data_IF_074737919243
#
_entry.id   IF_074737919243
#
_cell.length_a   1.000
_cell.length_b   1.000
_cell.length_c   1.000
_cell.angle_alpha   90.00
_cell.angle_beta   90.00
_cell.angle_gamma   90.00
#
_symmetry.space_group_name_H-M   'P 1'
#
loop_
_entity.id
_entity.type
_entity.pdbx_description
1 polymer ?
#
# COMPACT_ATOMS: atom_id res chain seq x y z
N UNK A 1 -23.71 -45.54 24.21
CA UNK A 1 -22.71 -44.70 24.54
C UNK A 1 -21.48 -44.29 24.14
N UNK A 2 -21.11 -43.37 23.79
CA UNK A 2 -19.94 -42.51 22.87
C UNK A 2 -18.43 -42.94 23.24
N UNK A 3 -17.77 -43.69 22.00
CA UNK A 3 -16.08 -43.33 22.12
C UNK A 3 -16.00 -42.35 21.18
N UNK A 4 -15.02 -41.63 20.93
CA UNK A 4 -14.67 -40.57 20.62
C UNK A 4 -13.21 -40.90 19.51
N UNK A 5 -13.66 -40.56 18.58
CA UNK A 5 -12.16 -40.82 17.42
C UNK A 5 -11.68 -39.22 17.44
N UNK A 6 -10.81 -38.78 17.60
CA UNK A 6 -9.54 -37.81 17.37
C UNK A 6 -9.23 -36.87 16.69
N UNK A 7 -10.17 -35.91 16.27
CA UNK A 7 -9.66 -35.05 15.10
C UNK A 7 -8.03 -34.57 15.06
N UNK A 8 -7.63 -34.90 13.72
CA UNK A 8 -6.18 -34.82 13.28
C UNK A 8 -6.56 -32.71 12.94
N UNK A 9 -5.43 -32.27 13.35
CA UNK A 9 -5.52 -30.92 13.03
C UNK A 9 -4.29 -31.29 11.58
N UNK A 10 -5.01 -30.99 10.61
CA UNK A 10 -3.92 -31.27 9.24
C UNK A 10 -3.69 -29.42 9.26
N UNK A 11 -2.80 -28.72 9.56
CA UNK A 11 -2.12 -27.86 9.34
C UNK A 11 -1.63 -28.16 7.36
N UNK A 12 -2.54 -27.94 6.69
CA UNK A 12 -2.06 -28.04 5.29
C UNK A 12 -1.38 -26.66 4.56
N UNK A 13 -0.86 -26.45 4.41
CA UNK A 13 -0.10 -25.41 3.23
C UNK A 13 -1.18 -24.97 2.57
N UNK A 14 -1.22 -23.71 2.14
CA UNK A 14 -2.54 -23.20 1.56
C UNK A 14 -1.81 -23.74 -0.34
N UNK A 15 -2.56 -24.31 -1.44
CA UNK A 15 -2.51 -24.46 -2.29
C UNK A 15 -1.52 -22.94 -3.07
N UNK A 16 -0.64 -23.65 -4.05
CA UNK A 16 0.10 -22.63 -4.79
C UNK A 16 -0.27 -21.82 -5.00
N UNK A 17 -1.80 -21.79 -5.98
CA UNK A 17 -2.57 -20.94 -6.20
C UNK A 17 -3.01 -19.54 -5.61
N UNK A 18 -3.44 -19.82 -4.37
CA UNK A 18 -3.68 -19.45 -3.34
C UNK A 18 -2.70 -18.24 -2.52
N UNK A 19 -1.48 -18.67 -2.48
CA UNK A 19 -0.19 -18.21 -2.65
C UNK A 19 -0.13 -16.64 -3.58
N UNK A 20 0.04 -17.68 -4.63
CA UNK A 20 0.39 -16.52 -5.79
C UNK A 20 -0.46 -15.03 -5.84
N UNK A 21 -1.75 -15.71 -5.64
CA UNK A 21 -3.05 -14.49 -5.54
C UNK A 21 -2.84 -13.58 -4.25
N UNK A 22 -2.09 -14.23 -3.38
CA UNK A 22 -2.04 -13.23 -2.30
C UNK A 22 -0.27 -12.45 -2.19
N UNK A 23 0.46 -12.72 -3.08
CA UNK A 23 1.13 -12.26 -3.35
C UNK A 23 1.73 -11.05 -3.96
N UNK A 24 0.43 -11.01 -5.01
CA UNK A 24 -0.29 -10.18 -6.37
C UNK A 24 -1.11 -9.07 -5.76
N UNK A 25 -2.03 -9.19 -4.60
CA UNK A 25 -2.39 -8.61 -4.21
C UNK A 25 -1.18 -7.60 -3.17
N UNK A 26 -0.51 -8.29 -2.54
CA UNK A 26 0.51 -7.39 -1.81
C UNK A 26 1.32 -6.75 -2.95
N UNK A 27 1.97 -7.00 -4.12
CA UNK A 27 2.75 -6.16 -4.92
C UNK A 27 2.05 -5.16 -5.23
N UNK A 28 0.71 -5.16 -5.24
CA UNK A 28 -0.19 -4.25 -5.87
C UNK A 28 -0.14 -3.00 -5.03
N UNK A 29 -0.60 -3.68 -3.57
CA UNK A 29 -0.26 -2.66 -2.22
C UNK A 29 0.40 -2.36 -2.16
N UNK A 30 1.86 -2.22 -2.42
CA UNK A 30 3.23 -1.68 -2.18
C UNK A 30 3.31 -1.00 -2.99
N UNK A 31 3.32 -1.11 -4.47
CA UNK A 31 3.42 -0.90 -5.48
C UNK A 31 2.73 0.55 -5.46
N UNK A 32 1.44 1.12 -5.09
CA UNK A 32 0.38 2.09 -4.68
C UNK A 32 1.48 2.90 -3.96
N UNK A 33 2.19 2.69 -2.56
CA UNK A 33 2.29 3.38 -1.91
C UNK A 33 4.26 4.05 -2.71
N UNK A 34 4.61 3.01 -3.61
CA UNK A 34 5.91 3.21 -4.05
C UNK A 34 5.94 4.55 -5.36
N UNK A 35 4.36 4.06 -6.22
CA UNK A 35 3.91 5.16 -6.92
C UNK A 35 4.08 6.21 -6.69
N UNK A 36 3.14 6.79 -5.10
CA UNK A 36 2.18 8.04 -4.87
C UNK A 36 3.56 8.89 -4.20
N UNK A 37 4.62 7.93 -4.14
CA UNK A 37 5.81 8.18 -3.24
C UNK A 37 6.57 9.22 -4.21
N UNK A 38 6.75 8.76 -5.41
CA UNK A 38 7.60 9.01 -6.14
C UNK A 38 7.06 10.28 -7.09
N UNK A 39 5.72 10.32 -6.92
CA UNK A 39 4.50 11.38 -7.46
C UNK A 39 5.17 12.83 -6.47
N UNK A 40 4.34 12.58 -5.04
CA UNK A 40 4.64 13.66 -4.45
C UNK A 40 5.94 14.16 -4.33
N UNK A 41 7.00 13.39 -5.08
CA UNK A 41 8.52 13.88 -4.71
C UNK A 41 8.90 13.50 -3.27
N UNK A 42 8.49 12.25 -2.96
CA UNK A 42 9.36 11.66 -1.84
C UNK A 42 9.86 10.67 -2.71
N UNK A 43 11.66 10.18 -2.00
CA UNK A 43 12.41 9.36 -2.00
C UNK A 43 12.14 8.00 -1.65
N UNK A 44 11.82 6.74 -3.04
CA UNK A 44 11.52 5.40 -2.27
C UNK A 44 13.33 4.86 -2.22
N UNK A 45 13.46 4.35 -1.24
CA UNK A 45 14.77 3.59 -0.39
C UNK A 45 14.53 2.11 -1.13
N UNK A 46 13.60 1.63 -0.77
CA UNK A 46 13.07 0.09 -0.99
C UNK A 46 11.61 -0.08 -0.73
N UNK A 47 11.34 -1.14 -1.79
CA UNK A 47 9.86 -1.66 -1.48
C UNK A 47 9.85 -3.63 -1.57
N UNK A 48 9.54 -4.13 -0.88
CA UNK A 48 9.32 -5.78 -1.18
C UNK A 48 7.96 -6.43 -0.79
N UNK A 49 7.83 -7.28 -1.37
CA UNK A 49 6.48 -7.85 -1.10
C UNK A 49 6.89 -9.43 0.42
N UNK A 50 8.33 -9.55 0.43
CA UNK A 50 8.32 -10.16 1.69
C UNK A 50 9.00 -9.34 2.71
N UNK A 51 8.51 -9.10 3.99
CA UNK A 51 9.41 -8.36 4.74
C UNK A 51 10.60 -9.25 5.24
N UNK A 52 11.49 -8.38 5.89
CA UNK A 52 12.59 -9.35 6.95
C UNK A 52 11.64 -9.83 8.22
N UNK A 53 12.12 -10.95 8.05
CA UNK A 53 11.41 -11.81 9.63
C UNK A 53 11.95 -10.99 11.05
N UNK A 54 11.92 -9.79 11.22
CA UNK A 54 11.96 -9.29 12.55
C UNK A 54 10.63 -9.92 13.07
N UNK A 55 10.82 -10.57 14.70
CA UNK A 55 10.48 -11.13 15.54
C UNK A 55 8.88 -10.49 15.87
N UNK A 56 8.35 -9.35 15.32
CA UNK A 56 7.24 -8.37 15.41
C UNK A 56 5.84 -9.34 14.66
N UNK A 57 4.44 -8.52 14.61
CA UNK A 57 3.34 -9.14 14.28
C UNK A 57 3.55 -8.80 12.56
N UNK A 58 3.15 -10.13 11.81
CA UNK A 58 3.71 -10.39 10.37
C UNK A 58 3.07 -8.77 9.39
N UNK A 59 4.27 -8.30 9.11
CA UNK A 59 4.01 -6.77 8.19
C UNK A 59 4.49 -7.53 6.63
N UNK A 60 3.12 -7.35 6.37
CA UNK A 60 2.81 -7.92 4.69
C UNK A 60 2.88 -6.56 4.14
N UNK A 61 4.62 -6.59 3.26
CA UNK A 61 5.01 -6.00 2.33
C UNK A 61 6.13 -4.86 3.35
N UNK A 62 7.09 -3.92 2.47
CA UNK A 62 7.84 -2.61 3.58
C UNK A 62 8.01 -2.07 2.82
N UNK A 63 7.40 -1.13 2.44
CA UNK A 63 7.72 0.25 1.42
C UNK A 63 8.74 1.47 2.26
N UNK A 64 9.46 1.54 2.31
CA UNK A 64 10.45 2.45 2.98
C UNK A 64 11.07 3.57 2.17
N UNK A 65 10.16 5.04 2.80
CA UNK A 65 10.18 6.20 1.87
C UNK A 65 10.82 7.29 3.07
N UNK A 66 11.52 7.86 2.17
CA UNK A 66 12.54 8.41 2.48
C UNK A 66 11.72 10.22 2.17
N UNK A 67 12.00 11.24 3.57
CA UNK A 67 10.76 12.73 3.19
C UNK A 67 12.56 13.46 3.21
N UNK A 68 12.54 14.45 2.54
CA UNK A 68 13.67 15.42 2.43
C UNK A 68 12.82 16.68 3.17
N UNK A 69 13.49 16.48 4.49
CA UNK A 69 12.65 18.23 5.42
C UNK A 69 12.66 19.42 4.65
N UNK A 70 13.57 19.47 3.96
CA UNK A 70 13.99 20.89 3.72
C UNK A 70 13.39 21.22 2.46
N UNK A 71 12.53 20.34 1.52
CA UNK A 71 11.68 20.02 0.56
C UNK A 71 10.47 20.71 0.89
N UNK A 72 9.92 20.45 1.60
CA UNK A 72 8.74 20.63 2.07
C UNK A 72 8.51 21.22 3.22
N UNK A 73 7.13 22.02 3.36
CA UNK A 73 6.54 22.73 5.04
C UNK A 73 5.85 21.36 5.62
N UNK A 74 5.87 21.80 6.61
CA UNK A 74 5.39 20.95 7.35
C UNK A 74 3.58 20.56 7.41
N UNK A 75 2.99 20.96 6.75
CA UNK A 75 1.42 21.09 6.54
C UNK A 75 1.33 20.44 5.01
N UNK A 76 2.65 20.55 4.40
CA UNK A 76 1.94 19.71 2.74
C UNK A 76 3.14 18.03 2.56
N UNK A 77 3.72 18.12 3.87
CA UNK A 77 4.83 16.96 4.50
C UNK A 77 3.14 15.99 4.61
N UNK A 78 2.61 16.42 5.44
CA UNK A 78 1.23 16.03 6.07
C UNK A 78 0.22 15.25 5.33
N UNK A 79 -0.20 16.02 4.35
CA UNK A 79 -0.92 16.39 3.55
C UNK A 79 -0.32 14.77 2.30
N UNK A 80 1.00 14.81 2.10
CA UNK A 80 1.37 14.12 0.84
C UNK A 80 1.94 12.29 1.83
N UNK A 81 1.84 12.75 3.51
CA UNK A 81 1.52 11.47 4.01
C UNK A 81 0.65 10.96 3.87
N UNK A 82 -0.13 11.35 3.86
CA UNK A 82 -1.69 11.11 3.61
C UNK A 82 -2.27 10.15 2.18
N UNK A 83 -1.87 11.02 1.18
CA UNK A 83 -1.52 10.28 0.00
C UNK A 83 -0.95 9.37 -0.37
N UNK A 84 0.41 9.08 0.33
CA UNK A 84 0.80 7.68 0.00
C UNK A 84 0.48 6.72 1.24
N UNK A 85 -0.11 7.09 2.27
CA UNK A 85 -0.41 5.79 3.41
C UNK A 85 -1.63 5.59 2.74
N UNK A 86 -2.66 6.04 1.73
CA UNK A 86 -3.72 5.59 1.25
C UNK A 86 -3.76 4.75 -0.06
N UNK A 87 -2.59 4.72 -0.74
CA UNK A 87 -2.18 4.93 -2.22
C UNK A 87 -1.99 3.09 -2.28
N UNK A 88 -1.64 2.32 -1.47
CA UNK A 88 -1.59 0.98 -1.22
C UNK A 88 -2.76 0.10 -1.03
N UNK A 89 -3.96 0.22 -0.09
CA UNK A 89 -5.10 -0.21 0.02
C UNK A 89 -5.77 0.33 -1.26
N UNK A 90 -5.52 1.60 -1.74
CA UNK A 90 -6.47 1.93 -3.48
C UNK A 90 -5.78 1.07 -4.47
N UNK A 91 -4.60 1.27 -4.53
CA UNK A 91 -4.01 0.27 -5.63
C UNK A 91 -4.36 -1.05 -5.72
N UNK A 92 -5.09 -1.81 -4.29
CA UNK A 92 -5.15 -2.94 -3.79
C UNK A 92 -7.15 -3.00 -4.65
N UNK A 93 -7.39 -1.62 -4.05
CA UNK A 93 -8.85 -1.93 -4.57
C UNK A 93 -9.37 -1.85 -6.08
N UNK A 94 -8.53 -1.39 -6.75
CA UNK A 94 -8.55 -1.24 -8.54
C UNK A 94 -7.66 -2.43 -9.01
N UNK A 95 -7.22 -3.74 -8.46
CA UNK A 95 -6.57 -4.41 -8.60
C UNK A 95 -7.65 -5.30 -8.35
N UNK A 96 -8.60 -5.84 -7.57
CA UNK A 96 -9.49 -6.82 -7.03
C UNK A 96 -10.66 -6.40 -7.71
N UNK A 97 -10.88 -4.83 -7.94
CA UNK A 97 -12.28 -4.50 -8.23
C UNK A 97 -13.36 -4.23 -7.40
N UNK A 98 -13.07 -4.49 -5.88
CA UNK A 98 -13.84 -3.91 -5.06
C UNK A 98 -13.81 -2.75 -4.30
N UNK A 99 -14.68 -1.73 -4.79
CA UNK A 99 -14.88 -0.69 -4.39
C UNK A 99 -15.21 -0.68 -2.85
N UNK A 100 -13.93 -1.22 -1.98
CA UNK A 100 -14.11 -1.13 -0.31
C UNK A 100 -13.82 0.64 0.14
N UNK A 101 -13.81 0.68 1.30
CA UNK A 101 -13.95 1.63 2.08
C UNK A 101 -12.41 1.45 3.17
N UNK A 102 -11.37 1.96 3.26
CA UNK A 102 -10.13 1.97 3.77
C UNK A 102 -10.12 1.69 4.97
N UNK A 103 -11.46 2.03 5.82
CA UNK A 103 -11.09 2.18 7.49
C UNK A 103 -12.23 1.11 7.74
N UNK A 104 -12.14 -0.19 6.92
CA UNK A 104 -13.16 -1.28 6.88
C UNK A 104 -12.95 -2.95 6.95
N UNK A 105 -11.89 -3.20 6.16
CA UNK A 105 -10.86 -3.59 5.65
C UNK A 105 -9.77 -3.79 7.06
N UNK A 106 -9.34 -5.06 7.36
CA UNK A 106 -8.92 -5.04 8.42
C UNK A 106 -7.29 -5.56 8.33
N UNK A 107 -7.03 -5.76 6.98
CA UNK A 107 -5.86 -5.84 6.30
C UNK A 107 -4.91 -4.24 6.49
N UNK A 108 -5.84 -3.37 5.97
CA UNK A 108 -5.41 -1.92 5.93
C UNK A 108 -5.56 -1.25 6.75
N UNK A 109 -5.82 -1.64 8.00
CA UNK A 109 -6.28 -0.60 9.81
C UNK A 109 -4.82 0.05 10.07
N UNK A 110 -3.56 -0.48 9.42
CA UNK A 110 -2.68 0.44 9.61
C UNK A 110 -2.20 1.35 8.92
N UNK A 111 -2.29 1.14 7.31
CA UNK A 111 -2.10 2.38 6.24
C UNK A 111 -3.40 3.33 6.95
N UNK A 112 -4.54 3.00 7.33
CA UNK A 112 -6.05 4.01 7.83
C UNK A 112 -5.28 4.91 8.99
N UNK A 113 -4.37 3.87 9.84
CA UNK A 113 -4.21 4.95 11.12
C UNK A 113 -3.07 5.37 10.55
N UNK A 114 -1.91 5.15 9.87
CA UNK A 114 -0.71 6.55 9.78
C UNK A 114 -1.20 7.58 8.89
N UNK A 115 -2.49 6.90 7.58
CA UNK A 115 -3.04 8.34 7.53
C UNK A 115 -3.81 9.24 8.55
N UNK A 116 -4.53 8.56 9.52
CA UNK A 116 -5.19 9.62 10.59
C UNK A 116 -3.88 10.13 11.54
N UNK A 117 -3.34 9.54 11.60
CA UNK A 117 -1.82 10.15 12.40
C UNK A 117 -1.81 11.38 11.95
N UNK A 118 -1.19 10.98 10.36
CA UNK A 118 -0.76 12.26 9.36
C UNK A 118 -1.97 13.11 9.23
N UNK A 119 -3.34 13.09 9.71
CA UNK A 119 -4.35 14.18 9.46
C UNK A 119 -4.59 14.72 10.39
N UNK A 120 -4.08 14.38 11.83
CA UNK A 120 -4.10 14.80 12.78
C UNK A 120 -4.20 16.65 13.40
N UNK A 121 -2.72 16.98 12.81
CA UNK A 121 -2.54 18.14 12.69
C UNK A 121 -2.50 19.19 11.81
N UNK A 122 -3.84 18.61 10.80
CA UNK A 122 -3.88 19.19 9.28
C UNK A 122 -5.65 19.81 10.21
N UNK A 123 -6.30 18.93 10.91
CA UNK A 123 -7.39 18.63 11.25
C UNK A 123 -7.51 17.89 12.73
N UNK A 124 -8.06 19.15 13.55
CA UNK A 124 -8.19 18.89 15.49
C UNK A 124 -9.79 18.17 15.05
N UNK A 125 -10.81 18.56 14.49
CA UNK A 125 -12.50 17.64 14.23
C UNK A 125 -11.66 16.77 13.96
N UNK A 126 -12.52 15.47 14.54
CA UNK A 126 -12.31 14.29 13.60
C UNK A 126 -13.25 14.24 12.71
N UNK A 127 -14.39 14.82 12.63
CA UNK A 127 -15.26 15.20 11.11
C UNK A 127 -14.80 15.09 10.48
N UNK A 128 -14.01 16.50 10.56
CA UNK A 128 -13.47 17.07 9.20
C UNK A 128 -12.59 16.16 8.98
N UNK A 129 -11.50 15.37 9.92
CA UNK A 129 -10.57 14.29 9.19
C UNK A 129 -10.77 13.06 8.45
N UNK A 130 -11.87 12.67 9.14
CA UNK A 130 -12.55 11.90 8.47
C UNK A 130 -13.08 11.70 6.83
N UNK A 131 -13.88 13.26 6.89
CA UNK A 131 -14.36 13.57 5.06
C UNK A 131 -12.93 14.10 4.22
N UNK A 132 -11.79 14.35 5.07
CA UNK A 132 -10.25 14.71 4.43
C UNK A 132 -10.37 13.41 4.06
N UNK A 133 -10.19 12.21 4.61
CA UNK A 133 -9.03 11.19 4.28
C UNK A 133 -9.96 10.26 3.22
N UNK A 134 -11.70 10.57 3.30
CA UNK A 134 -12.63 10.22 2.09
C UNK A 134 -12.75 10.77 0.94
N UNK A 135 -12.56 12.36 0.91
CA UNK A 135 -12.28 12.64 -0.48
C UNK A 135 -10.81 12.42 -0.56
N UNK A 136 -9.61 11.57 0.18
CA UNK A 136 -8.28 11.76 -0.31
C UNK A 136 -8.22 10.48 -1.35
N UNK A 137 -8.95 9.43 -0.39
CA UNK A 137 -9.36 8.31 -1.01
C UNK A 137 -9.64 8.04 -2.24
N UNK A 138 -11.10 8.60 -2.84
CA UNK A 138 -11.73 9.26 -3.48
C UNK A 138 -10.71 9.89 -4.84
N UNK A 139 -10.43 11.12 -4.60
CA UNK A 139 -9.16 11.49 -5.65
C UNK A 139 -7.91 10.07 -5.77
N UNK A 140 -7.28 9.90 -5.12
CA UNK A 140 -6.48 8.93 -5.52
C UNK A 140 -7.26 7.73 -6.22
N UNK A 141 -8.27 6.92 -5.61
CA UNK A 141 -8.93 6.47 -6.84
C UNK A 141 -8.65 6.86 -8.36
N UNK A 142 -9.48 7.66 -8.51
CA UNK A 142 -9.96 8.53 -9.90
C UNK A 142 -8.54 8.83 -10.55
N UNK A 143 -7.08 8.88 -9.43
CA UNK A 143 -6.00 9.23 -10.24
C UNK A 143 -5.19 8.28 -10.20
N UNK A 144 -5.19 6.95 -9.73
CA UNK A 144 -4.65 5.47 -10.01
C UNK A 144 -5.16 4.74 -10.93
N UNK A 145 -6.43 5.14 -11.07
CA UNK A 145 -7.33 4.85 -12.45
C UNK A 145 -7.45 5.01 -14.26
N UNK A 146 -6.32 6.06 -13.71
CA UNK A 146 -5.94 7.11 -15.19
C UNK A 146 -4.87 6.14 -15.96
N UNK A 147 -4.95 5.73 -17.39
CA UNK A 147 -3.92 4.50 -18.11
C UNK A 147 -2.60 4.75 -17.97
N UNK A 148 -2.05 5.61 -17.94
CA UNK A 148 -0.99 5.97 -17.20
C UNK A 148 0.13 5.80 -16.27
N UNK A 149 -1.42 5.95 -14.79
CA UNK A 149 -0.78 6.02 -13.60
C UNK A 149 -0.56 4.59 -13.77
N UNK A 150 -2.32 3.84 -13.61
CA UNK A 150 -2.38 2.47 -14.07
C UNK A 150 -1.32 1.36 -14.21
N UNK A 151 -0.78 1.79 -15.59
CA UNK A 151 0.40 0.82 -16.00
C UNK A 151 1.80 1.52 -15.21
N UNK A 152 2.10 2.69 -14.78
CA UNK A 152 3.12 2.71 -14.12
C UNK A 152 3.16 1.91 -12.75
N UNK A 153 2.20 1.96 -12.54
CA UNK A 153 1.77 1.21 -11.01
C UNK A 153 1.90 -0.43 -11.23
N UNK A 154 1.58 -0.85 -12.32
CA UNK A 154 0.90 -2.15 -12.74
C UNK A 154 2.65 -2.23 -12.75
N UNK A 155 3.55 -1.84 -13.70
CA UNK A 155 4.59 -2.26 -14.17
C UNK A 155 5.58 -2.22 -12.73
N UNK A 156 5.11 -1.72 -12.23
CA UNK A 156 6.29 -1.74 -10.34
C UNK A 156 5.83 -3.33 -10.05
N UNK A 157 4.59 -2.75 -10.45
CA UNK A 157 4.42 -4.30 -9.29
C UNK A 157 4.71 -5.69 -9.93
N UNK A 158 4.22 -5.82 -11.30
CA UNK A 158 4.98 -6.98 -12.78
C UNK A 158 6.43 -6.94 -11.73
N UNK A 159 7.15 -6.11 -11.78
CA UNK A 159 8.92 -6.16 -11.39
C UNK A 159 8.90 -6.33 -10.10
N UNK A 160 7.96 -6.13 -9.20
CA UNK A 160 8.15 -6.47 -7.51
C UNK A 160 8.00 -7.96 -7.31
N UNK A 161 6.86 -8.81 -8.26
CA UNK A 161 6.76 -10.05 -8.39
C UNK A 161 7.75 -10.69 -8.86
N UNK A 162 8.38 -10.13 -9.82
CA UNK A 162 9.64 -10.92 -10.41
C UNK A 162 10.77 -11.18 -10.00
N UNK A 163 10.93 -9.77 -9.00
CA UNK A 163 12.56 -10.04 -8.20
C UNK A 163 12.23 -9.89 -6.51
N UNK A 164 10.94 -10.11 -6.00
CA UNK A 164 10.19 -9.96 -4.49
C UNK A 164 10.80 -8.24 -3.98
N UNK A 165 11.97 -7.80 -4.28
CA UNK A 165 12.25 -6.21 -3.80
C UNK A 165 12.55 -5.26 -5.22
N UNK A 166 12.31 -4.00 -4.96
CA UNK A 166 12.74 -3.32 -5.60
C UNK A 166 13.49 -2.45 -4.98
N UNK A 167 14.42 -1.77 -5.27
CA UNK A 167 15.04 -0.55 -4.70
C UNK A 167 14.37 0.73 -5.58
N UNK A 168 14.83 2.02 -4.38
CA UNK A 168 14.21 3.22 -5.18
C UNK A 168 14.71 3.76 -6.53
N UNK A 169 15.63 3.73 -7.21
CA UNK A 169 16.06 3.77 -8.72
C UNK A 169 15.48 3.48 -9.46
N UNK A 170 15.43 1.90 -9.15
CA UNK A 170 14.33 0.79 -10.18
C UNK A 170 12.98 1.14 -10.50
N UNK A 171 12.49 2.10 -8.90
CA UNK A 171 11.04 2.26 -9.09
C UNK A 171 10.86 3.65 -10.06
N UNK A 172 12.06 4.79 -10.04
CA UNK A 172 11.78 6.04 -10.35
C UNK A 172 12.01 5.80 -12.13
N UNK A 173 12.86 4.82 -12.34
CA UNK A 173 13.10 4.32 -13.80
C UNK A 173 12.22 3.80 -14.53
N UNK A 174 11.12 3.12 -13.50
CA UNK A 174 9.43 2.66 -14.34
C UNK A 174 8.45 3.86 -14.49
N UNK A 175 8.79 4.27 -13.36
CA UNK A 175 7.67 5.61 -12.76
C UNK A 175 7.43 6.66 -14.13
N UNK A 176 9.28 6.87 -14.55
CA UNK A 176 9.58 7.21 -15.77
C UNK A 176 9.32 7.56 -16.76
N UNK A 177 9.55 6.12 -17.68
CA UNK A 177 8.73 5.50 -18.42
C UNK A 177 7.55 5.50 -18.83
N UNK A 178 6.55 6.41 -18.09
CA UNK A 178 5.14 6.05 -18.13
C UNK A 178 4.40 7.59 -17.52
N UNK A 179 5.09 8.43 -17.34
CA UNK A 179 4.61 9.55 -16.80
C UNK A 179 5.80 10.87 -17.27
N UNK A 180 6.50 10.76 -18.28
CA UNK A 180 7.37 11.29 -18.71
C UNK A 180 6.72 12.39 -19.80
#
# INVERSE_FOLDING_TARGET
MLRQSPYRLGGGRPRKDAMDEDQEVVAYHESGHAFMAVLVGARVRRITIEPEDDDGPRRFGDAQIEWRLSQFTAKQRQEKFVLVALAGPVAEMLYNGEPFHPGHVAEWADDWRVAWEAATPLFRDEKKRLRFLEDATRQLYQLLDAENHWAALAAIADNLLAHETLNGEQVEEIVAGWIG
#
